data_IF_266559308037
#
_entry.id   IF_266559308037
#
_cell.length_a   1.000
_cell.length_b   1.000
_cell.length_c   1.000
_cell.angle_alpha   90.00
_cell.angle_beta   90.00
_cell.angle_gamma   90.00
#
_symmetry.space_group_name_H-M   'P 1'
#
loop_
_entity.id
_entity.type
_entity.pdbx_description
1 polymer ?
#
# COMPACT_ATOMS: atom_id res chain seq x y z
N UNK A 1 9.13 10.70 -23.21
CA UNK A 1 9.58 9.71 -22.15
C UNK A 1 10.50 10.41 -20.98
N UNK A 2 9.67 10.93 -19.49
CA UNK A 2 11.02 11.35 -18.71
C UNK A 2 11.43 10.22 -18.02
N UNK A 3 12.28 9.92 -17.95
CA UNK A 3 13.32 8.95 -16.95
C UNK A 3 13.38 9.93 -15.87
N UNK A 4 13.16 9.58 -14.79
CA UNK A 4 14.14 10.08 -13.19
C UNK A 4 14.44 8.65 -13.31
N UNK A 5 15.70 8.99 -12.92
CA UNK A 5 17.07 7.96 -12.54
C UNK A 5 16.97 8.37 -11.08
N UNK A 6 16.67 7.43 -10.33
CA UNK A 6 17.40 7.08 -8.87
C UNK A 6 18.97 7.58 -8.87
N UNK A 7 19.25 8.56 -7.82
CA UNK A 7 20.55 8.74 -8.00
C UNK A 7 21.37 7.83 -7.34
N UNK A 8 22.13 6.68 -7.74
CA UNK A 8 22.83 5.96 -6.71
C UNK A 8 23.89 6.77 -6.19
N UNK A 9 23.34 6.87 -4.56
CA UNK A 9 24.19 7.31 -3.47
C UNK A 9 25.13 6.45 -2.72
N UNK A 10 25.95 6.76 -2.00
CA UNK A 10 27.28 5.81 -1.83
C UNK A 10 27.16 4.69 -1.08
N UNK A 11 27.59 3.65 -1.36
CA UNK A 11 27.76 2.39 -0.43
C UNK A 11 28.41 2.30 0.78
N UNK A 12 28.60 3.07 1.66
CA UNK A 12 29.38 3.25 2.31
C UNK A 12 29.03 3.99 3.63
N UNK A 13 27.66 4.07 4.06
CA UNK A 13 27.14 4.33 5.26
C UNK A 13 25.64 3.19 5.25
N UNK A 14 26.40 2.36 6.09
CA UNK A 14 25.28 1.28 7.05
C UNK A 14 24.20 2.02 7.75
N UNK A 15 23.25 2.52 7.23
CA UNK A 15 22.21 2.93 7.75
C UNK A 15 21.32 1.55 7.33
N UNK A 16 20.51 1.46 8.07
CA UNK A 16 19.51 0.32 7.99
C UNK A 16 18.35 0.72 7.18
N UNK A 17 18.60 1.05 6.15
CA UNK A 17 17.91 1.44 4.89
C UNK A 17 17.33 0.41 4.04
N UNK A 18 15.67 0.47 4.33
CA UNK A 18 15.35 -0.63 3.57
C UNK A 18 14.40 -1.92 4.82
N UNK A 19 14.46 -1.47 6.06
CA UNK A 19 13.34 -2.21 7.31
C UNK A 19 12.28 -1.40 7.31
N UNK A 20 11.10 -2.00 7.27
CA UNK A 20 9.87 -1.32 8.04
C UNK A 20 10.45 -0.97 9.55
N UNK A 21 11.29 -1.12 10.00
CA UNK A 21 11.03 -0.90 11.30
C UNK A 21 9.72 -0.88 12.16
N UNK A 22 9.34 -2.40 12.22
CA UNK A 22 7.83 -2.66 12.49
C UNK A 22 8.43 -2.62 14.13
N UNK A 23 9.18 -2.62 14.75
CA UNK A 23 9.18 -2.87 16.19
C UNK A 23 9.25 -1.07 16.85
N UNK A 24 9.10 -0.05 15.36
CA UNK A 24 9.16 1.11 15.98
C UNK A 24 7.27 1.32 15.99
N UNK A 25 6.67 1.90 16.60
CA UNK A 25 5.34 2.55 17.53
C UNK A 25 5.23 3.47 15.92
N UNK A 26 3.70 3.75 15.39
CA UNK A 26 3.34 4.14 14.61
C UNK A 26 2.91 5.98 15.12
N UNK A 27 3.01 5.45 16.45
CA UNK A 27 2.41 7.68 17.36
C UNK A 27 3.91 8.35 18.03
N UNK A 28 5.36 7.76 17.31
CA UNK A 28 6.37 8.16 16.73
C UNK A 28 6.13 9.53 15.49
N UNK A 29 5.27 8.93 14.61
CA UNK A 29 4.90 10.03 13.84
C UNK A 29 3.70 10.50 13.44
N UNK A 30 2.56 10.58 14.78
CA UNK A 30 1.22 11.43 14.66
C UNK A 30 1.70 12.78 15.08
N UNK A 31 0.89 14.27 14.68
CA UNK A 31 0.83 14.85 15.31
C UNK A 31 -0.06 15.27 16.58
N UNK A 32 0.46 15.93 17.66
CA UNK A 32 0.43 16.07 18.79
C UNK A 32 -1.32 17.12 19.12
N UNK A 33 -1.45 18.22 18.09
CA UNK A 33 -1.83 18.89 17.90
C UNK A 33 -3.06 18.55 16.85
N UNK A 34 -4.43 19.22 17.35
CA UNK A 34 -5.58 19.50 16.49
C UNK A 34 -5.94 19.24 15.18
N UNK A 35 -6.07 17.88 14.89
CA UNK A 35 -6.52 17.28 13.60
C UNK A 35 -8.41 17.93 13.54
N UNK A 36 -8.53 18.61 12.96
CA UNK A 36 -10.06 18.81 12.29
C UNK A 36 -10.63 17.80 11.40
N UNK A 37 -9.93 16.53 11.01
CA UNK A 37 -9.87 15.58 10.41
C UNK A 37 -11.23 14.19 11.29
N UNK A 38 -11.66 13.56 10.43
CA UNK A 38 -11.60 12.17 11.10
C UNK A 38 -10.70 11.32 10.96
N UNK A 39 -10.45 11.03 12.67
CA UNK A 39 -9.74 10.01 12.77
C UNK A 39 -10.13 8.86 12.56
N UNK A 40 -9.00 7.85 11.92
CA UNK A 40 -9.45 6.57 11.49
C UNK A 40 -9.84 5.53 12.86
N UNK A 41 -8.98 5.81 13.69
CA UNK A 41 -9.18 5.10 14.98
C UNK A 41 -10.46 5.33 15.45
N UNK A 42 -10.77 6.56 15.67
CA UNK A 42 -12.43 6.73 16.18
C UNK A 42 -13.39 6.74 15.22
N UNK A 43 -13.27 5.87 13.84
CA UNK A 43 -14.10 6.23 12.87
C UNK A 43 -14.20 4.58 13.20
N UNK A 44 -13.43 3.83 13.39
CA UNK A 44 -12.91 1.77 13.96
C UNK A 44 -13.85 1.79 15.14
N UNK A 45 -13.92 2.97 16.03
CA UNK A 45 -13.67 2.63 17.25
C UNK A 45 -15.84 2.52 17.30
N UNK A 46 -16.35 3.65 16.61
CA UNK A 46 -17.40 4.10 16.57
C UNK A 46 -18.26 2.70 15.83
N UNK A 47 -17.75 2.44 14.51
CA UNK A 47 -18.12 1.40 14.04
C UNK A 47 -18.26 -0.14 14.33
N UNK A 48 -17.20 -0.12 15.57
CA UNK A 48 -17.24 -1.67 16.45
C UNK A 48 -18.55 -1.39 17.68
N UNK A 49 -18.48 0.13 17.66
CA UNK A 49 -19.15 -0.74 18.80
C UNK A 49 -21.12 -0.19 18.53
N UNK A 50 -21.18 0.54 17.24
CA UNK A 50 -22.22 0.17 16.54
C UNK A 50 -22.51 -1.45 16.45
N UNK A 51 -21.80 -1.73 16.10
CA UNK A 51 -22.01 -3.23 15.45
C UNK A 51 -22.39 -3.84 16.65
N UNK A 52 -21.75 -3.87 17.67
CA UNK A 52 -21.98 -4.31 18.82
C UNK A 52 -23.44 -3.73 19.56
N UNK A 53 -24.20 -2.88 19.32
CA UNK A 53 -25.05 -2.46 20.09
C UNK A 53 -26.10 -2.81 19.10
N UNK A 54 -25.48 -3.16 17.58
CA UNK A 54 -26.97 -3.54 16.53
C UNK A 54 -27.30 -5.48 16.49
N UNK A 55 -26.78 -5.94 17.76
CA UNK A 55 -26.01 -7.38 17.79
C UNK A 55 -25.14 -7.97 16.51
N UNK A 56 -24.48 -7.27 16.15
CA UNK A 56 -23.76 -8.01 15.21
C UNK A 56 -22.53 -8.73 15.78
N UNK A 57 -21.97 -8.56 16.66
CA UNK A 57 -21.16 -8.57 17.37
C UNK A 57 -21.22 -8.99 18.73
N UNK A 58 -20.64 -10.68 18.98
CA UNK A 58 -20.88 -11.51 20.55
C UNK A 58 -19.79 -10.30 21.66
N UNK A 59 -20.05 -10.42 22.57
CA UNK A 59 -19.22 -9.69 23.70
C UNK A 59 -18.16 -10.09 23.74
N UNK A 60 -17.48 -11.12 23.34
CA UNK A 60 -16.49 -11.65 22.71
C UNK A 60 -15.65 -11.31 22.10
N UNK A 61 -16.37 -10.81 20.68
CA UNK A 61 -16.22 -10.58 19.26
C UNK A 61 -15.80 -9.47 19.91
N UNK A 62 -16.68 -8.22 20.16
CA UNK A 62 -16.27 -7.13 20.52
C UNK A 62 -15.06 -6.74 21.02
N UNK A 63 -14.99 -7.63 22.35
CA UNK A 63 -13.31 -7.11 23.33
C UNK A 63 -11.92 -7.69 21.95
N UNK A 64 -12.42 -8.68 21.26
CA UNK A 64 -11.38 -8.99 20.29
C UNK A 64 -10.57 -8.14 19.72
N UNK A 65 -11.96 -7.62 18.62
CA UNK A 65 -12.25 -6.15 17.90
C UNK A 65 -11.86 -5.19 18.24
N UNK A 66 -11.76 -4.60 19.97
CA UNK A 66 -10.78 -3.65 20.26
C UNK A 66 -9.35 -3.80 20.35
N UNK A 67 -9.38 -5.21 21.24
CA UNK A 67 -7.87 -5.63 20.97
C UNK A 67 -6.79 -5.47 20.53
N UNK A 68 -7.76 -6.03 18.94
CA UNK A 68 -7.02 -6.33 17.41
C UNK A 68 -6.68 -4.26 16.94
N UNK A 69 -7.55 -3.63 16.98
CA UNK A 69 -7.01 -2.37 17.09
C UNK A 69 -6.56 -1.74 17.51
N UNK A 70 -6.71 -1.72 19.01
CA UNK A 70 -5.28 -1.46 20.27
C UNK A 70 -3.93 -1.50 19.60
N UNK A 71 -3.69 -3.27 19.34
CA UNK A 71 -2.72 -3.41 19.02
C UNK A 71 -2.06 -2.94 17.45
N UNK A 72 -3.03 -2.78 16.56
CA UNK A 72 -2.75 -2.16 14.96
C UNK A 72 -1.99 -0.60 15.20
N UNK A 73 -2.74 0.18 16.38
CA UNK A 73 -2.69 1.11 16.54
C UNK A 73 -1.15 1.34 16.99
N UNK A 74 -1.21 0.49 18.20
CA UNK A 74 0.14 0.87 19.41
C UNK A 74 1.42 0.48 18.80
N UNK A 75 0.88 -0.88 18.01
CA UNK A 75 2.44 -2.25 17.23
C UNK A 75 2.56 -1.87 15.96
N UNK A 76 1.81 -1.11 15.56
CA UNK A 76 1.47 -1.12 13.79
C UNK A 76 1.70 -2.55 13.24
N UNK A 77 0.66 -3.50 13.75
CA UNK A 77 0.82 -4.92 13.39
C UNK A 77 -0.64 -5.09 12.87
N UNK A 78 -0.76 -5.44 11.63
CA UNK A 78 -2.18 -5.46 11.28
C UNK A 78 -3.10 -7.17 12.07
N UNK A 79 -3.95 -7.42 12.15
CA UNK A 79 -4.82 -8.46 12.67
C UNK A 79 -4.77 -9.62 11.65
N UNK A 80 -4.61 -9.13 10.44
CA UNK A 80 -4.45 -10.66 9.42
C UNK A 80 -6.37 -10.81 9.38
N UNK A 81 -6.93 -10.25 10.26
CA UNK A 81 -8.58 -10.60 10.30
C UNK A 81 -9.08 -10.73 8.63
N UNK A 82 -8.75 -9.76 8.00
CA UNK A 82 -9.25 -9.76 6.21
C UNK A 82 -8.74 -10.58 5.81
N UNK A 83 -7.36 -10.95 6.38
CA UNK A 83 -6.36 -12.13 5.19
C UNK A 83 -6.76 -13.08 4.32
N UNK A 84 -6.68 -13.57 3.18
CA UNK A 84 -7.28 -14.46 2.50
C UNK A 84 -6.00 -15.18 1.63
N UNK A 85 -5.01 -16.39 2.32
CA UNK A 85 -4.18 -16.57 1.82
C UNK A 85 -4.29 -18.14 0.33
N UNK A 86 -3.36 -18.15 -0.24
CA UNK A 86 -3.38 -19.23 -1.14
C UNK A 86 -3.98 -18.92 -2.05
N UNK A 87 -4.38 -18.12 -2.71
CA UNK A 87 -5.36 -17.60 -3.83
C UNK A 87 -4.28 -18.22 -5.41
N UNK A 88 -3.34 -17.24 -5.12
CA UNK A 88 -2.85 -17.62 -6.26
C UNK A 88 -2.30 -19.45 -6.13
N UNK A 89 -1.94 -20.21 -4.99
CA UNK A 89 -1.91 -21.32 -5.02
C UNK A 89 -3.03 -22.29 -5.45
N UNK A 90 -4.22 -21.65 -5.25
CA UNK A 90 -5.73 -22.30 -5.70
C UNK A 90 -5.48 -22.50 -7.45
N UNK A 91 -5.18 -20.93 -7.90
CA UNK A 91 -5.54 -20.79 -9.50
C UNK A 91 -4.25 -21.69 -9.56
N UNK A 92 -3.19 -21.69 -9.23
CA UNK A 92 -2.21 -22.37 -9.94
C UNK A 92 -2.41 -23.98 -10.08
N UNK A 93 -2.97 -24.57 -9.39
CA UNK A 93 -3.71 -25.94 -9.06
C UNK A 93 -4.84 -26.02 -10.42
N UNK A 94 -5.68 -24.96 -10.28
CA UNK A 94 -7.07 -25.11 -11.22
C UNK A 94 -6.38 -24.99 -12.46
N UNK A 95 -5.27 -24.63 -12.76
CA UNK A 95 -4.84 -24.24 -14.11
C UNK A 95 -4.27 -25.83 -14.46
N UNK A 96 -3.75 -26.27 -13.71
CA UNK A 96 -2.32 -27.37 -13.88
C UNK A 96 -3.61 -28.56 -14.38
N UNK A 97 -4.47 -28.25 -13.29
CA UNK A 97 -5.89 -29.44 -13.40
C UNK A 97 -6.68 -29.06 -14.96
N UNK A 98 -6.21 -28.12 -15.77
CA UNK A 98 -7.16 -28.28 -16.97
C UNK A 98 -8.58 -27.49 -16.91
N UNK A 99 -8.70 -27.27 -15.98
CA UNK A 99 -10.16 -26.31 -15.12
C UNK A 99 -9.99 -25.08 -15.86
N UNK A 100 -9.14 -24.56 -16.12
CA UNK A 100 -8.66 -23.05 -17.00
C UNK A 100 -8.48 -23.30 -18.32
N UNK A 101 -8.37 -23.91 -19.09
CA UNK A 101 -8.12 -24.11 -20.38
C UNK A 101 -6.92 -23.98 -20.86
N UNK A 102 -5.66 -23.44 -19.61
CA UNK A 102 -4.06 -23.09 -20.43
C UNK A 102 -4.24 -21.78 -20.25
N UNK A 103 -4.77 -20.76 -20.59
CA UNK A 103 -4.72 -19.61 -21.34
C UNK A 103 -4.31 -18.41 -19.78
N UNK A 104 -4.25 -18.77 -18.78
CA UNK A 104 -3.49 -18.15 -17.89
C UNK A 104 -2.32 -18.23 -17.62
N UNK A 105 -1.88 -16.60 -17.43
CA UNK A 105 -0.13 -16.46 -17.40
C UNK A 105 -0.85 -15.73 -15.89
N UNK A 106 -0.11 -16.42 -14.56
CA UNK A 106 -0.22 -15.70 -13.25
C UNK A 106 1.32 -14.72 -12.99
N UNK A 107 1.22 -14.03 -12.02
CA UNK A 107 2.43 -13.94 -11.37
C UNK A 107 3.00 -15.11 -10.58
N UNK A 108 4.78 -15.02 -10.58
CA UNK A 108 5.16 -15.84 -10.23
C UNK A 108 4.88 -16.29 -8.94
N UNK A 109 5.27 -14.98 -8.20
CA UNK A 109 5.55 -15.26 -6.37
C UNK A 109 3.88 -15.35 -6.02
N UNK A 110 3.71 -16.00 -4.83
CA UNK A 110 2.34 -16.12 -4.66
C UNK A 110 2.11 -14.70 -3.68
N UNK A 111 0.89 -14.37 -3.32
CA UNK A 111 0.59 -13.10 -2.10
C UNK A 111 -1.22 -13.90 -1.58
N UNK A 112 -0.84 -13.07 -0.91
CA UNK A 112 -2.54 -13.29 0.38
C UNK A 112 -3.13 -11.55 -0.16
N UNK A 113 -4.40 -11.93 0.15
CA UNK A 113 -5.57 -11.04 -0.06
C UNK A 113 -5.69 -10.27 1.37
N UNK A 114 -5.54 -8.80 1.29
CA UNK A 114 -6.30 -8.29 2.24
C UNK A 114 -7.31 -7.16 1.99
N UNK A 115 -8.74 -7.79 2.60
CA UNK A 115 -10.65 -7.20 2.27
C UNK A 115 -9.73 -6.04 3.43
N UNK A 116 -10.88 -4.78 2.21
CA UNK A 116 -11.24 -3.45 3.64
C UNK A 116 -12.26 -3.74 4.22
N UNK A 117 -12.07 -3.47 5.23
CA UNK A 117 -12.86 -3.55 6.35
C UNK A 117 -13.90 -2.23 6.30
N UNK A 118 -15.45 -3.00 6.69
CA UNK A 118 -16.02 -1.62 6.14
C UNK A 118 -16.20 -0.50 6.85
N UNK A 119 -15.65 -0.04 7.74
CA UNK A 119 -15.14 1.78 8.46
C UNK A 119 -13.91 1.64 7.46
N UNK A 120 -13.44 1.30 6.92
CA UNK A 120 -12.17 1.23 5.89
C UNK A 120 -12.46 1.96 4.45
N UNK A 121 -13.83 1.63 4.06
CA UNK A 121 -14.30 1.58 2.53
C UNK A 121 -14.17 2.77 1.53
N UNK A 122 -13.70 3.75 2.04
CA UNK A 122 -13.13 5.17 1.34
C UNK A 122 -11.97 5.52 1.00
N UNK A 123 -11.01 4.75 2.15
CA UNK A 123 -9.68 5.15 1.62
C UNK A 123 -8.58 4.29 1.71
N UNK A 124 -8.71 2.89 2.18
CA UNK A 124 -7.69 2.03 2.30
C UNK A 124 -7.35 1.15 1.62
N UNK A 125 -8.15 1.30 0.15
CA UNK A 125 -7.62 0.35 -0.80
C UNK A 125 -6.21 0.30 -1.39
N UNK A 126 -5.58 1.67 -1.47
CA UNK A 126 -4.20 1.02 -1.88
C UNK A 126 -3.29 0.80 -0.52
N UNK A 127 -3.72 1.24 0.91
CA UNK A 127 -3.03 0.45 1.83
C UNK A 127 -3.38 -1.28 1.85
N UNK A 128 -4.57 -1.63 1.67
CA UNK A 128 -5.08 -2.88 1.67
C UNK A 128 -3.91 -3.41 0.89
N UNK A 129 -3.89 -2.90 -0.62
CA UNK A 129 -3.05 -3.40 -1.95
C UNK A 129 -1.59 -3.32 -1.62
N UNK A 130 -1.12 -2.42 -1.02
CA UNK A 130 0.24 -2.36 -0.20
C UNK A 130 0.63 -3.88 0.71
N UNK A 131 -0.33 -4.20 1.46
CA UNK A 131 -0.01 -5.30 2.27
C UNK A 131 -0.46 -6.67 1.07
N UNK A 132 -1.02 -6.59 0.31
CA UNK A 132 -1.03 -7.55 -0.54
C UNK A 132 0.28 -7.78 -1.50
N UNK A 133 0.87 -6.60 -1.83
CA UNK A 133 2.00 -6.71 -2.53
C UNK A 133 3.42 -7.48 -1.42
N UNK A 134 3.40 -6.52 -0.12
CA UNK A 134 4.47 -6.58 1.05
C UNK A 134 4.06 -8.85 1.18
N UNK A 135 3.00 -8.76 1.19
CA UNK A 135 2.95 -10.49 1.12
C UNK A 135 3.58 -11.37 0.37
N UNK A 136 3.31 -10.95 -1.07
CA UNK A 136 4.48 -11.45 -2.14
C UNK A 136 6.16 -11.28 -1.54
N UNK A 137 6.25 -9.96 -1.15
CA UNK A 137 7.84 -9.65 -0.60
C UNK A 137 8.35 -10.62 0.46
N UNK A 138 7.68 -10.79 1.66
CA UNK A 138 7.54 -11.89 2.56
C UNK A 138 7.62 -13.10 2.21
N UNK A 139 7.53 -13.54 1.02
CA UNK A 139 8.01 -14.58 0.84
C UNK A 139 8.94 -15.20 0.11
N UNK A 140 9.80 -13.96 -0.28
CA UNK A 140 10.84 -13.73 -1.09
C UNK A 140 12.28 -13.69 0.23
N UNK A 141 12.89 -15.06 0.64
CA UNK A 141 13.75 -14.83 1.36
C UNK A 141 14.90 -13.54 1.84
N UNK A 142 14.94 -12.92 0.97
CA UNK A 142 15.94 -11.73 0.79
C UNK A 142 15.43 -10.89 1.11
N UNK A 143 14.02 -10.42 0.88
CA UNK A 143 12.93 -9.54 1.18
C UNK A 143 12.39 -9.82 2.79
N UNK A 144 12.37 -11.07 2.74
CA UNK A 144 11.74 -11.19 4.47
C UNK A 144 12.39 -10.97 5.14
N UNK A 145 13.87 -11.07 5.40
CA UNK A 145 14.86 -10.55 6.65
C UNK A 145 14.83 -9.08 6.89
N UNK A 146 15.00 -8.46 5.31
CA UNK A 146 15.53 -6.97 5.06
C UNK A 146 14.26 -6.02 5.74
N UNK A 147 13.00 -6.21 5.13
CA UNK A 147 11.79 -5.58 5.40
C UNK A 147 11.13 -6.02 6.51
N UNK A 148 11.34 -7.14 7.07
CA UNK A 148 10.22 -7.57 8.21
C UNK A 148 11.26 -7.76 9.42
N UNK A 149 12.38 -7.69 9.13
CA UNK A 149 13.37 -8.30 10.78
C UNK A 149 12.75 -9.94 10.89
N UNK A 150 12.61 -9.75 12.34
CA UNK A 150 12.65 -11.01 13.59
C UNK A 150 11.13 -10.79 13.80
N UNK A 151 10.19 -9.67 13.14
CA UNK A 151 9.17 -8.88 13.07
C UNK A 151 7.82 -9.66 11.68
N UNK A 152 7.56 -11.99 12.23
CA UNK A 152 6.93 -11.98 11.09
C UNK A 152 5.28 -11.76 11.21
N UNK A 153 4.83 -10.22 10.73
CA UNK A 153 3.72 -9.60 10.80
C UNK A 153 3.93 -8.22 9.50
N UNK A 154 2.46 -8.38 9.15
CA UNK A 154 2.10 -7.54 7.99
C UNK A 154 1.95 -6.26 8.80
N UNK A 155 1.97 -4.86 8.42
CA UNK A 155 2.48 -3.76 9.01
C UNK A 155 0.59 -3.50 8.68
N UNK A 156 0.11 -2.67 9.94
CA UNK A 156 -0.92 -2.25 9.65
C UNK A 156 -1.08 -0.89 8.98
N UNK A 157 -2.55 -0.49 8.65
CA UNK A 157 -3.00 0.77 7.92
C UNK A 157 -1.90 2.15 8.44
N UNK A 158 -2.20 1.87 10.20
CA UNK A 158 -1.18 3.14 10.56
C UNK A 158 0.25 3.04 10.58
N UNK A 159 0.97 2.25 10.28
CA UNK A 159 2.32 1.57 10.01
C UNK A 159 2.36 1.84 8.68
N UNK A 160 1.75 1.68 7.75
CA UNK A 160 1.82 1.89 6.55
C UNK A 160 1.58 3.30 6.33
N UNK A 161 1.05 4.39 7.34
CA UNK A 161 0.98 5.75 7.57
C UNK A 161 2.04 6.33 7.51
N UNK A 162 2.63 5.57 8.66
CA UNK A 162 3.86 5.79 9.40
C UNK A 162 5.66 5.81 8.34
N UNK A 163 5.23 4.74 7.99
CA UNK A 163 6.13 4.42 6.33
C UNK A 163 6.19 5.41 5.84
N UNK A 164 5.22 6.27 5.22
CA UNK A 164 5.04 6.98 4.23
C UNK A 164 5.48 8.08 4.88
N UNK A 165 4.79 8.75 5.85
CA UNK A 165 5.51 10.31 6.62
C UNK A 165 7.09 10.04 6.49
N UNK A 166 7.42 8.75 7.29
CA UNK A 166 8.89 8.84 7.42
C UNK A 166 9.86 9.21 5.63
N UNK A 167 8.77 8.30 4.72
CA UNK A 167 9.31 8.66 3.20
C UNK A 167 9.37 9.61 3.04
N UNK A 168 8.71 10.91 2.88
CA UNK A 168 8.46 12.46 2.41
C UNK A 168 9.15 13.03 3.95
N UNK A 169 9.35 12.37 4.77
CA UNK A 169 10.74 13.76 5.77
C UNK A 169 11.97 13.24 5.38
N UNK A 170 12.20 11.90 4.38
CA UNK A 170 13.76 11.55 3.50
C UNK A 170 13.18 12.31 2.05
N UNK A 171 12.38 12.96 1.84
CA UNK A 171 12.63 13.81 1.00
C UNK A 171 12.16 13.49 -0.79
N UNK A 172 11.02 11.81 0.02
CA UNK A 172 10.76 11.15 -1.09
C UNK A 172 9.22 12.26 -1.62
N UNK A 173 9.08 12.21 -3.12
CA UNK A 173 7.71 12.99 -3.73
C UNK A 173 7.34 14.11 -2.62
N UNK A 174 7.86 15.04 -2.62
CA UNK A 174 7.11 16.46 -1.82
C UNK A 174 6.25 16.89 -2.55
N UNK A 175 5.97 16.93 -3.34
CA UNK A 175 4.38 17.34 -4.30
C UNK A 175 3.57 16.76 -3.64
N UNK A 176 3.03 15.17 -3.52
CA UNK A 176 2.96 14.16 -3.24
C UNK A 176 2.02 14.52 -1.57
N UNK A 177 3.53 14.67 -0.27
CA UNK A 177 3.24 15.16 0.70
C UNK A 177 2.61 16.40 0.84
N UNK A 178 2.38 17.56 0.10
CA UNK A 178 2.40 18.99 0.16
C UNK A 178 0.53 18.65 -0.68
N UNK A 179 0.35 17.95 -1.37
CA UNK A 179 -1.28 17.41 -1.70
C UNK A 179 -1.98 16.73 -0.80
N UNK A 180 -1.23 16.09 -0.25
CA UNK A 180 -2.10 15.05 1.15
C UNK A 180 -2.46 15.67 2.16
N UNK A 181 -1.25 16.64 2.73
CA UNK A 181 -1.19 17.63 3.46
C UNK A 181 -2.18 18.67 3.02
N UNK A 182 -2.92 19.12 2.31
CA UNK A 182 -3.63 20.03 1.83
C UNK A 182 -5.16 19.33 1.99
N UNK A 183 -5.22 18.58 1.60
CA UNK A 183 -6.67 17.08 1.88
C UNK A 183 -6.76 17.20 3.33
N UNK A 184 -5.72 16.49 3.78
CA UNK A 184 -6.05 16.61 5.50
C UNK A 184 -6.30 17.67 6.51
N UNK A 185 -5.72 18.83 5.82
CA UNK A 185 -5.99 20.43 6.73
C UNK A 185 -6.35 21.27 5.56
N UNK A 186 -7.41 21.46 5.01
CA UNK A 186 -7.91 22.39 3.73
C UNK A 186 -7.95 23.71 4.59
N UNK A 187 -8.07 24.09 6.10
CA UNK A 187 -7.19 25.52 6.27
C UNK A 187 -5.99 25.53 6.43
N UNK A 188 -5.22 24.98 6.40
CA UNK A 188 -3.79 24.80 6.37
C UNK A 188 -3.01 26.02 5.50
N UNK A 189 -3.39 27.06 5.46
CA UNK A 189 -2.92 28.38 4.87
C UNK A 189 -1.18 28.13 4.40
N UNK A 190 -0.82 27.51 2.92
CA UNK A 190 0.37 27.13 3.19
C UNK A 190 1.06 28.53 3.49
N UNK A 191 2.13 28.49 4.90
CA UNK A 191 2.92 29.41 5.27
C UNK A 191 3.82 29.36 3.78
N UNK A 192 4.18 30.45 3.31
CA UNK A 192 4.88 30.51 2.00
C UNK A 192 5.67 31.64 3.58
N UNK A 193 7.13 30.89 2.81
CA UNK A 193 7.81 31.62 3.74
C UNK A 193 8.16 32.98 3.47
N UNK A 194 7.54 33.93 4.82
CA UNK A 194 7.96 35.75 4.71
C UNK A 194 8.66 35.55 5.58
N UNK A 195 10.05 36.11 5.83
CA UNK A 195 10.75 36.49 6.81
C UNK A 195 10.66 37.49 7.49
N UNK A 196 9.22 37.85 8.08
CA UNK A 196 9.35 38.98 8.91
C UNK A 196 8.79 38.97 10.29
N UNK A 197 9.59 38.86 11.20
CA UNK A 197 9.29 38.51 12.62
C UNK A 197 7.98 38.85 13.52
N UNK A 198 7.42 37.84 14.53
CA UNK A 198 6.86 38.20 15.42
C UNK A 198 6.79 37.13 15.91
N UNK A 199 7.63 36.99 17.14
CA UNK A 199 7.51 36.11 18.29
C UNK A 199 6.21 35.48 18.63
N UNK A 200 5.26 34.60 17.94
CA UNK A 200 4.05 34.13 18.24
C UNK A 200 4.77 32.48 18.60
N UNK A 201 4.58 31.43 20.04
CA UNK A 201 4.71 30.44 19.67
C UNK A 201 3.95 29.06 19.38
N UNK A 202 4.29 28.85 17.91
CA UNK A 202 3.49 28.10 17.50
C UNK A 202 4.67 27.05 17.54
N UNK A 203 4.48 25.88 18.31
CA UNK A 203 4.94 24.52 18.50
C UNK A 203 4.96 24.12 16.99
N UNK A 204 5.88 24.81 16.19
CA UNK A 204 5.89 23.97 15.00
C UNK A 204 6.72 22.51 15.11
N UNK A 205 6.34 21.92 15.38
CA UNK A 205 6.84 20.50 15.38
C UNK A 205 8.12 19.96 14.17
N UNK A 206 8.98 19.77 14.77
CA UNK A 206 10.16 20.47 13.86
C UNK A 206 10.31 18.94 12.99
N UNK A 207 9.60 18.47 13.04
CA UNK A 207 9.04 16.86 12.32
C UNK A 207 9.53 17.13 10.95
N UNK A 208 8.69 18.12 10.31
CA UNK A 208 7.94 18.31 9.12
C UNK A 208 7.04 17.29 8.59
N UNK A 209 6.43 17.08 9.91
CA UNK A 209 5.23 15.82 9.51
C UNK A 209 3.62 16.55 8.49
N UNK A 210 3.75 15.69 7.82
CA UNK A 210 2.36 16.18 7.03
C UNK A 210 0.79 15.80 7.98
N UNK A 211 1.14 14.72 8.76
CA UNK A 211 -0.01 14.57 9.60
C UNK A 211 -0.94 13.17 8.86
N UNK A 212 -0.65 12.78 8.14
CA UNK A 212 -1.54 11.20 7.36
C UNK A 212 -1.79 10.01 8.71
N UNK A 213 -0.91 10.02 9.15
CA UNK A 213 -1.13 8.92 10.78
C UNK A 213 -2.12 9.36 11.39
N UNK A 214 -3.24 8.42 11.00
CA UNK A 214 -4.65 8.25 12.24
C UNK A 214 -5.06 9.05 10.97
N UNK A 215 -5.32 9.57 9.95
CA UNK A 215 -6.10 10.06 9.03
C UNK A 215 -7.16 9.28 8.10
N UNK A 216 -8.13 9.37 7.37
CA UNK A 216 -8.39 8.66 6.40
C UNK A 216 -8.23 9.22 4.58
N UNK A 217 -6.97 9.74 4.99
CA UNK A 217 -6.36 10.06 3.53
C UNK A 217 -6.42 8.99 2.34
N UNK A 218 -7.18 8.72 1.35
CA UNK A 218 -6.97 7.83 -0.11
C UNK A 218 -5.51 8.18 -0.72
N UNK A 219 -4.98 7.78 -0.72
CA UNK A 219 -3.29 7.18 -1.40
C UNK A 219 -3.58 6.84 -3.01
N UNK A 220 -2.57 8.01 -3.66
CA UNK A 220 -2.48 7.65 -5.19
C UNK A 220 -0.95 6.59 -5.30
N UNK A 221 -1.18 6.43 -6.88
CA UNK A 221 -0.12 5.53 -7.14
C UNK A 221 1.67 6.20 -7.15
N UNK A 222 1.47 7.36 -7.10
CA UNK A 222 2.85 8.27 -6.63
C UNK A 222 3.12 7.99 -4.90
N UNK A 223 2.16 7.88 -4.25
CA UNK A 223 2.35 7.79 -2.49
C UNK A 223 3.24 6.54 -2.23
N UNK A 224 2.49 5.26 -3.31
CA UNK A 224 2.84 3.74 -3.44
C UNK A 224 4.33 3.96 -3.75
N UNK A 225 4.37 4.69 -4.90
CA UNK A 225 6.01 4.76 -5.25
C UNK A 225 6.87 5.19 -4.22
N UNK A 226 6.26 6.39 -3.28
CA UNK A 226 7.88 6.48 -2.11
C UNK A 226 7.42 5.67 -1.20
N UNK A 227 6.41 5.06 -0.72
CA UNK A 227 6.47 3.81 0.17
C UNK A 227 7.09 3.02 -0.09
N UNK A 228 6.90 2.31 -0.91
CA UNK A 228 7.87 1.03 -1.54
C UNK A 228 9.35 1.40 -2.13
N UNK A 229 9.64 3.12 -2.52
CA UNK A 229 10.78 3.34 -3.05
C UNK A 229 11.79 3.69 -1.28
N UNK A 230 11.32 4.25 -0.53
CA UNK A 230 11.71 4.38 0.83
C UNK A 230 11.80 3.01 1.41
N UNK A 231 11.45 1.87 1.15
CA UNK A 231 12.06 0.84 1.74
C UNK A 231 12.63 -0.18 0.84
N UNK A 232 13.14 0.63 -0.58
CA UNK A 232 14.12 -0.22 -0.80
C UNK A 232 13.68 -1.13 -2.56
N UNK A 233 12.80 -0.53 -2.84
CA UNK A 233 11.58 -1.48 -3.40
C UNK A 233 11.41 -0.75 -5.10
N UNK A 234 12.43 -1.34 -5.90
CA UNK A 234 12.25 -0.35 -7.05
C UNK A 234 10.62 -0.48 -8.39
N UNK A 235 10.17 0.68 -7.98
CA UNK A 235 9.10 0.60 -8.73
C UNK A 235 8.73 1.34 -9.90
N UNK A 236 8.14 1.32 -10.75
CA UNK A 236 8.11 2.28 -11.82
C UNK A 236 6.43 2.19 -12.18
N UNK A 237 6.14 3.64 -12.64
CA UNK A 237 4.26 4.09 -13.02
C UNK A 237 4.50 3.58 -14.40
N UNK A 238 3.25 3.44 -15.11
CA UNK A 238 2.68 3.69 -16.19
C UNK A 238 1.47 4.40 -15.92
N UNK A 239 1.68 5.60 -16.99
CA UNK A 239 0.39 6.37 -16.97
C UNK A 239 -0.44 6.09 -18.23
N UNK A 240 -1.60 5.45 -17.52
CA UNK A 240 -2.52 5.27 -19.36
C UNK A 240 -3.74 6.72 -19.10
N UNK A 241 -3.23 7.58 -19.98
CA UNK A 241 -4.12 8.72 -19.89
C UNK A 241 -4.92 8.74 -20.73
N UNK A 242 -5.44 8.13 -21.88
CA UNK A 242 -6.77 8.39 -22.45
C UNK A 242 -6.64 6.55 -22.95
N UNK A 243 -7.77 6.10 -23.28
CA UNK A 243 -8.27 4.58 -23.95
C UNK A 243 -6.94 4.57 -24.91
N UNK A 244 -6.88 3.64 -25.50
CA UNK A 244 -5.80 3.61 -26.32
C UNK A 244 -6.43 1.95 -27.69
N UNK A 245 -7.72 2.19 -27.39
CA UNK A 245 -8.39 1.35 -28.42
C UNK A 245 -9.95 1.54 -28.70
N UNK A 246 -10.71 1.16 -29.59
CA UNK A 246 -11.99 0.88 -29.71
C UNK A 246 -12.86 0.98 -28.37
N UNK A 247 -13.67 1.87 -29.05
CA UNK A 247 -15.19 1.70 -27.73
C UNK A 247 -14.82 2.10 -26.10
N UNK A 248 -13.48 3.20 -26.34
CA UNK A 248 -13.10 3.50 -24.62
C UNK A 248 -12.04 2.34 -23.95
N UNK A 249 -11.53 1.39 -24.57
CA UNK A 249 -10.54 0.62 -24.44
C UNK A 249 -8.91 0.30 -23.99
N UNK A 250 -8.43 -0.32 -23.74
CA UNK A 250 -7.03 -0.26 -23.23
C UNK A 250 -6.64 -1.20 -23.10
N UNK A 251 -6.51 -1.38 -24.64
CA UNK A 251 -5.30 -2.74 -25.17
C UNK A 251 -3.96 -2.45 -24.70
N UNK A 252 -3.24 -1.00 -25.22
CA UNK A 252 -1.37 -0.75 -24.62
C UNK A 252 -1.51 -1.46 -22.79
N UNK A 253 -2.90 -1.29 -22.14
CA UNK A 253 -2.50 -1.48 -20.78
C UNK A 253 -2.21 -3.08 -20.18
N UNK A 254 -3.35 -3.52 -21.05
CA UNK A 254 -3.17 -4.98 -21.22
C UNK A 254 -1.80 -6.12 -21.58
N UNK A 255 -1.13 -5.11 -22.84
CA UNK A 255 -0.14 -5.89 -23.19
C UNK A 255 1.09 -5.41 -22.27
N UNK A 256 1.51 -4.23 -21.57
CA UNK A 256 1.84 -4.22 -20.94
C UNK A 256 2.10 -4.67 -19.46
N UNK A 257 0.70 -5.32 -18.95
CA UNK A 257 0.67 -5.88 -18.20
C UNK A 257 1.44 -7.79 -18.19
N UNK A 258 0.93 -8.22 -19.87
CA UNK A 258 1.24 -9.26 -20.28
C UNK A 258 2.96 -9.83 -20.45
N UNK A 259 3.20 -8.28 -21.12
CA UNK A 259 4.48 -8.06 -21.01
C UNK A 259 5.37 -8.37 -19.48
N UNK A 260 5.00 -7.53 -18.70
CA UNK A 260 5.60 -7.72 -16.96
C UNK A 260 5.28 -8.92 -16.68
N UNK A 261 4.08 -9.82 -16.45
CA UNK A 261 3.92 -11.17 -16.42
C UNK A 261 4.90 -12.30 -16.88
N UNK A 262 5.03 -12.17 -18.37
CA UNK A 262 6.24 -13.13 -18.71
C UNK A 262 7.63 -12.70 -19.15
N UNK A 263 7.56 -11.71 -18.84
CA UNK A 263 9.25 -10.85 -18.72
C UNK A 263 10.13 -11.57 -17.44
N UNK A 264 8.92 -11.20 -16.54
CA UNK A 264 9.56 -11.38 -14.97
C UNK A 264 9.92 -13.05 -15.29
N UNK A 265 9.18 -14.25 -16.02
CA UNK A 265 9.71 -15.26 -15.79
C UNK A 265 10.69 -16.03 -16.46
N UNK A 266 11.44 -14.81 -17.83
CA UNK A 266 12.79 -15.20 -18.30
C UNK A 266 14.02 -14.63 -17.39
N UNK A 267 13.85 -14.29 -16.98
CA UNK A 267 14.98 -13.50 -16.26
C UNK A 267 16.17 -14.27 -14.92
N UNK A 268 16.04 -15.36 -14.04
CA UNK A 268 16.16 -15.45 -13.31
C UNK A 268 18.05 -16.69 -12.98
N UNK A 269 18.69 -16.11 -12.53
CA UNK A 269 19.93 -16.77 -12.40
C UNK A 269 19.53 -18.33 -11.33
N UNK A 270 18.78 -17.91 -10.32
CA UNK A 270 17.72 -18.97 -9.78
C UNK A 270 16.16 -19.61 -10.43
N UNK A 271 16.23 -20.64 -10.20
CA UNK A 271 15.05 -21.03 -11.43
C UNK A 271 13.73 -21.07 -11.37
N UNK A 272 13.30 -19.66 -10.33
CA UNK A 272 12.43 -19.25 -10.10
C UNK A 272 12.27 -17.72 -10.45
N UNK A 273 11.19 -17.47 -11.48
CA UNK A 273 10.89 -16.01 -11.57
C UNK A 273 10.07 -14.89 -10.38
N UNK A 274 10.79 -13.89 -10.01
CA UNK A 274 10.24 -12.98 -9.03
C UNK A 274 9.58 -11.91 -9.48
N UNK A 275 8.17 -12.26 -9.76
CA UNK A 275 7.37 -10.88 -10.27
C UNK A 275 6.13 -10.97 -9.32
N UNK A 276 6.07 -9.67 -8.77
CA UNK A 276 5.42 -9.17 -7.77
C UNK A 276 3.77 -9.11 -8.27
N UNK A 277 2.93 -8.85 -7.65
CA UNK A 277 1.04 -8.04 -7.70
C UNK A 277 1.27 -6.55 -8.30
N UNK A 278 1.04 -6.43 -9.13
CA UNK A 278 1.11 -5.29 -10.18
C UNK A 278 -0.12 -4.00 -9.51
N UNK A 279 0.32 -2.93 -9.17
CA UNK A 279 -0.96 -1.96 -8.67
C UNK A 279 -1.59 -1.33 -9.96
N UNK A 280 -3.18 -1.52 -9.74
CA UNK A 280 -3.90 -0.95 -10.64
C UNK A 280 -4.93 0.39 -10.52
N UNK A 281 -4.47 1.70 -10.62
CA UNK A 281 -4.95 3.00 -10.39
C UNK A 281 -6.42 3.43 -11.18
N UNK A 282 -7.38 3.68 -10.75
CA UNK A 282 -8.10 4.43 -11.36
C UNK A 282 -9.10 5.26 -10.58
N UNK A 283 -9.86 6.45 -11.18
CA UNK A 283 -10.40 7.41 -10.63
C UNK A 283 -10.98 6.43 -9.35
N UNK A 284 -11.27 6.50 -8.04
CA UNK A 284 -11.78 6.60 -7.05
C UNK A 284 -11.44 5.41 -6.17
N UNK A 285 -10.62 4.78 -6.70
CA UNK A 285 -10.15 2.96 -6.66
C UNK A 285 -8.94 2.37 -6.86
N UNK A 286 -8.14 1.67 -6.28
CA UNK A 286 -6.97 0.51 -6.65
C UNK A 286 -7.51 -0.70 -6.58
N UNK A 287 -6.70 -1.49 -7.06
CA UNK A 287 -6.60 -2.78 -7.18
C UNK A 287 -5.55 -3.53 -7.35
N UNK A 288 -4.94 -5.10 -7.16
CA UNK A 288 -3.85 -5.83 -7.59
C UNK A 288 -4.38 -6.46 -9.21
N UNK A 289 -3.23 -6.50 -9.98
CA UNK A 289 -3.10 -7.79 -10.74
C UNK A 289 -2.48 -8.75 -10.38
N UNK A 290 -3.25 -9.76 -10.76
CA UNK A 290 -1.74 -10.99 -10.04
C UNK A 290 -1.93 -12.12 -11.54
N UNK A 291 -2.48 -11.68 -12.47
CA UNK A 291 -2.20 -12.62 -13.68
C UNK A 291 -2.95 -11.90 -14.82
N UNK A 292 -2.76 -12.21 -16.10
CA UNK A 292 -4.38 -12.08 -17.10
C UNK A 292 -3.97 -13.67 -17.57
N UNK A 293 -5.54 -13.68 -18.29
CA UNK A 293 -5.92 -14.60 -19.12
C UNK A 293 -5.68 -14.42 -21.16
N UNK A 294 -4.84 -15.29 -21.54
CA UNK A 294 -5.13 -15.24 -22.67
C UNK A 294 -5.71 -15.61 -23.57
N UNK A 295 -7.02 -14.87 -24.04
CA UNK A 295 -8.10 -15.53 -25.67
C UNK A 295 -7.10 -15.17 -26.84
N UNK A 296 -7.48 -16.48 -27.58
CA UNK A 296 -7.07 -16.31 -29.49
C UNK A 296 -7.47 -14.97 -30.22
N UNK A 297 -8.59 -14.34 -29.29
CA UNK A 297 -8.89 -12.98 -29.90
C UNK A 297 -8.63 -11.95 -28.82
N UNK A 298 -8.11 -12.15 -27.58
CA UNK A 298 -8.50 -10.70 -26.97
C UNK A 298 -7.52 -11.21 -25.37
N UNK A 299 -6.87 -10.54 -24.92
CA UNK A 299 -6.19 -10.50 -23.04
C UNK A 299 -7.28 -9.95 -22.22
N UNK A 300 -8.12 -11.09 -21.25
CA UNK A 300 -8.78 -10.66 -20.67
C UNK A 300 -8.25 -10.63 -19.37
N UNK A 301 -8.34 -9.54 -18.61
CA UNK A 301 -7.74 -8.97 -17.21
C UNK A 301 -8.52 -9.22 -16.09
N UNK A 302 -8.29 -10.22 -15.67
CA UNK A 302 -8.61 -10.85 -14.16
C UNK A 302 -8.18 -10.30 -13.20
N UNK A 303 -8.25 -9.16 -12.60
CA UNK A 303 -7.78 -8.88 -11.21
C UNK A 303 -8.67 -9.83 -10.28
N UNK A 304 -7.84 -10.05 -8.96
CA UNK A 304 -8.76 -10.91 -7.86
C UNK A 304 -9.74 -9.06 -7.89
N UNK A 305 -11.34 -9.42 -8.36
CA UNK A 305 -12.03 -8.32 -8.03
C UNK A 305 -12.33 -9.25 -6.71
N UNK A 306 -12.32 -8.62 -5.48
CA UNK A 306 -12.86 -8.38 -4.02
C UNK A 306 -13.79 -6.97 -4.10
#
# INVERSE_FOLDING_TARGET
MSSWAVTRRDETQEADYGSMHLNETPCLYRLTSGFSGCSAQSIATRWIERSFELNNLTLTDYQRRVQEIRRSVRQGIDSAATCTDGIIHALKQLIHSGWLNSRWNLISVDCDHFASEPWEKNFACCYRNAQCILSSLFRIPEFRKRLFGSVSAMPSIWKLQALLESAWSLGFDPLGASQISSTINPNKMSSGVNPTGSDDMISTDSRNLVGIVDSTACLGATDMVSLFGSIGIRSSIIECRAPSGPGGTHPYLLTHIYSYITSGNSHGISNESVTLPMLLQHEGHSRIVIGVEVSIYFLMFHGIFF
#
